data_IF_499483482017
#
_entry.id   IF_499483482017
#
_cell.length_a   1.000
_cell.length_b   1.000
_cell.length_c   1.000
_cell.angle_alpha   90.00
_cell.angle_beta   90.00
_cell.angle_gamma   90.00
#
_symmetry.space_group_name_H-M   'P 1'
#
loop_
_entity.id
_entity.type
_entity.pdbx_description
1 polymer ?
#
# COMPACT_ATOMS: atom_id res chain seq x y z
N UNK A 1 -1.99 -10.96 -32.77
CA UNK A 1 -0.73 -10.39 -32.30
C UNK A 1 -1.43 -9.98 -30.91
N UNK A 2 -0.69 -10.30 -29.84
CA UNK A 2 -0.36 -9.98 -28.37
C UNK A 2 -1.32 -10.07 -27.66
N UNK A 3 -1.93 -10.89 -27.07
CA UNK A 3 -2.10 -11.53 -25.89
C UNK A 3 -1.16 -10.73 -24.62
N UNK A 4 -1.20 -10.64 -23.52
CA UNK A 4 -0.36 -11.39 -22.31
C UNK A 4 -1.57 -11.24 -21.23
N UNK A 5 -1.15 -12.89 -21.31
CA UNK A 5 -1.98 -13.47 -19.99
C UNK A 5 -1.33 -12.68 -18.98
N UNK A 6 -2.65 -12.76 -17.90
CA UNK A 6 -1.97 -11.65 -16.70
C UNK A 6 -2.53 -12.67 -15.64
N UNK A 7 -1.78 -13.67 -14.91
CA UNK A 7 -2.10 -14.67 -14.07
C UNK A 7 -2.65 -13.89 -12.61
N UNK A 8 -3.93 -14.65 -12.50
CA UNK A 8 -4.91 -14.21 -11.18
C UNK A 8 -4.02 -14.42 -9.79
N UNK A 9 -3.22 -13.54 -9.42
CA UNK A 9 -2.23 -13.70 -8.37
C UNK A 9 -2.48 -12.24 -8.01
N UNK A 10 -3.49 -11.54 -6.52
CA UNK A 10 -3.96 -10.32 -6.55
C UNK A 10 -2.83 -10.09 -6.33
N UNK A 11 -2.26 -8.70 -6.75
CA UNK A 11 -1.17 -8.16 -6.23
C UNK A 11 -1.39 -7.32 -4.95
N UNK A 12 -0.38 -7.28 -4.37
CA UNK A 12 -0.12 -6.30 -2.63
C UNK A 12 -1.22 -5.15 -2.74
N UNK A 13 -0.68 -4.58 -4.00
CA UNK A 13 -1.58 -3.42 -3.89
C UNK A 13 -3.14 -3.66 -3.95
N UNK A 14 -3.45 -4.33 -4.13
CA UNK A 14 -5.43 -4.47 -4.21
C UNK A 14 -6.12 -4.61 -2.80
N UNK A 15 -5.21 -4.82 -1.48
CA UNK A 15 -5.53 -5.44 -0.46
C UNK A 15 -5.37 -4.09 0.68
N UNK A 16 -4.41 -2.70 0.31
CA UNK A 16 -3.99 -1.95 1.28
C UNK A 16 -3.78 -0.56 0.53
N UNK A 17 -4.84 -1.14 -1.00
CA UNK A 17 -4.79 0.26 -1.84
C UNK A 17 -4.78 1.63 -1.15
N UNK A 18 -5.98 1.54 -0.20
CA UNK A 18 -6.52 2.69 0.45
C UNK A 18 -5.23 3.58 1.43
N UNK A 19 -4.85 2.95 2.28
CA UNK A 19 -4.04 3.36 3.37
C UNK A 19 -2.78 3.49 2.38
N UNK A 20 -2.04 3.14 1.03
CA UNK A 20 -1.23 3.01 0.25
C UNK A 20 -1.36 4.74 -0.50
N UNK A 21 -2.28 4.81 -0.36
CA UNK A 21 -2.77 6.32 -1.18
C UNK A 21 -2.94 7.31 -0.21
N UNK A 22 -3.03 7.06 1.05
CA UNK A 22 -3.39 7.92 2.23
C UNK A 22 -1.95 8.34 2.45
N UNK A 23 -0.62 7.09 2.43
CA UNK A 23 0.34 7.40 2.76
C UNK A 23 1.15 8.29 1.71
N UNK A 24 1.00 7.66 0.29
CA UNK A 24 1.67 8.55 -0.44
C UNK A 24 1.06 10.10 -0.75
N UNK A 25 -0.11 10.16 -0.24
CA UNK A 25 -0.51 11.54 -0.50
C UNK A 25 0.18 12.25 0.99
N UNK A 26 -0.29 11.25 1.93
CA UNK A 26 0.44 12.43 3.28
C UNK A 26 2.33 12.40 2.79
N UNK A 27 2.95 11.47 2.17
CA UNK A 27 4.24 12.36 2.18
C UNK A 27 4.40 13.13 1.12
N UNK A 28 3.86 12.62 0.33
CA UNK A 28 3.69 14.52 -1.01
C UNK A 28 3.31 15.83 -0.10
N UNK A 29 1.97 15.75 0.59
CA UNK A 29 1.48 17.09 1.36
C UNK A 29 2.15 17.37 2.59
N UNK A 30 2.56 16.36 3.34
CA UNK A 30 3.16 16.68 4.93
C UNK A 30 4.29 16.58 4.96
N UNK A 31 5.12 15.87 3.85
CA UNK A 31 6.83 15.38 3.85
C UNK A 31 7.29 14.40 4.29
N UNK A 32 8.21 13.83 4.38
CA UNK A 32 8.76 12.41 5.03
C UNK A 32 8.93 12.61 6.29
N UNK A 33 9.08 13.82 7.04
CA UNK A 33 9.25 13.85 8.64
C UNK A 33 7.67 13.87 9.04
N UNK A 34 6.38 13.99 8.81
CA UNK A 34 5.08 13.90 9.47
C UNK A 34 5.06 12.69 9.64
N UNK A 35 4.44 12.91 11.53
CA UNK A 35 3.85 11.61 12.01
C UNK A 35 3.07 10.78 11.49
N UNK A 36 2.16 11.92 11.05
CA UNK A 36 0.67 11.11 10.50
C UNK A 36 1.14 10.54 9.10
N UNK A 37 2.12 10.14 9.08
CA UNK A 37 2.37 9.50 7.86
C UNK A 37 3.16 8.18 7.94
N UNK A 38 3.69 8.28 9.79
CA UNK A 38 4.09 6.96 10.27
C UNK A 38 3.22 6.84 10.70
N UNK A 39 1.80 6.87 10.90
CA UNK A 39 0.72 6.06 11.28
C UNK A 39 -0.02 5.59 10.40
N UNK A 40 0.02 6.40 9.05
CA UNK A 40 -0.37 5.36 7.72
C UNK A 40 0.14 4.69 7.10
N UNK A 41 2.03 4.28 7.57
CA UNK A 41 2.76 3.18 7.23
C UNK A 41 2.12 2.14 8.14
N UNK A 42 2.25 2.35 8.95
CA UNK A 42 2.11 1.16 9.85
C UNK A 42 0.82 0.68 9.89
N UNK A 43 -0.43 1.18 9.42
CA UNK A 43 -1.63 0.69 9.33
C UNK A 43 -1.50 0.01 7.45
N UNK A 44 -0.83 0.66 6.68
CA UNK A 44 -0.74 -0.54 5.75
C UNK A 44 0.14 -1.54 5.92
N UNK A 45 1.68 -1.52 7.32
CA UNK A 45 1.26 -2.72 7.19
C UNK A 45 0.86 -4.01 8.33
N UNK A 46 -0.08 -3.23 8.90
CA UNK A 46 -1.09 -3.29 9.77
C UNK A 46 -2.12 -4.67 8.35
N UNK A 47 -2.50 -4.10 7.56
CA UNK A 47 -3.23 -4.42 6.69
C UNK A 47 -3.02 -5.59 5.94
N UNK A 48 -1.44 -5.54 5.71
CA UNK A 48 -1.09 -6.30 4.61
C UNK A 48 -0.64 -8.25 5.70
N UNK A 49 -0.39 -7.26 6.79
CA UNK A 49 0.05 -8.45 7.77
C UNK A 49 -1.15 -9.39 7.77
N UNK A 50 -2.30 -8.85 8.15
CA UNK A 50 -3.72 -9.72 7.93
C UNK A 50 -3.57 -10.60 6.80
N UNK A 51 -3.09 -9.44 5.62
CA UNK A 51 -3.13 -10.66 4.67
C UNK A 51 -2.12 -11.92 4.29
N UNK A 52 -1.34 -11.96 4.96
CA UNK A 52 -0.52 -12.92 4.96
C UNK A 52 1.43 -12.31 4.87
N UNK A 53 0.99 -11.23 3.90
CA UNK A 53 2.48 -10.62 3.65
C UNK A 53 2.89 -9.73 4.59
N UNK A 54 4.60 -10.13 5.02
CA UNK A 54 5.26 -9.88 5.77
C UNK A 54 5.57 -8.65 5.02
N UNK A 55 6.05 -7.31 5.11
CA UNK A 55 6.70 -5.91 5.05
C UNK A 55 7.52 -5.43 5.23
#
# INVERSE_FOLDING_TARGET
MSEPQKEDKPKPCCVCLPEKEARDQCLLFDGQESAKCKELIEKYKSCMKTYGFNI
#
